data_IF_039448003401
#
_entry.id   IF_039448003401
#
_cell.length_a   1.000
_cell.length_b   1.000
_cell.length_c   1.000
_cell.angle_alpha   90.00
_cell.angle_beta   90.00
_cell.angle_gamma   90.00
#
_symmetry.space_group_name_H-M   'P 1'
#
loop_
_entity.id
_entity.type
_entity.pdbx_description
1 polymer ?
#
# COMPACT_ATOMS: atom_id res chain seq x y z
N UNK A 1 -4.64 -7.56 -25.88
CA UNK A 1 -3.82 -6.48 -25.89
C UNK A 1 -4.26 -5.34 -24.70
N UNK A 2 -3.14 -5.67 -23.83
CA UNK A 2 -3.60 -5.37 -21.98
C UNK A 2 -2.98 -3.51 -22.12
N UNK A 3 -3.77 -2.43 -21.71
CA UNK A 3 -3.79 -1.64 -21.87
C UNK A 3 -3.09 -1.27 -19.98
N UNK A 4 -1.62 -1.39 -20.25
CA UNK A 4 -1.00 -1.08 -19.12
C UNK A 4 -1.62 0.27 -18.58
N UNK A 5 -1.91 0.63 -17.66
CA UNK A 5 -2.56 1.57 -16.85
C UNK A 5 -1.30 1.72 -15.84
N UNK A 6 -0.29 2.09 -16.51
CA UNK A 6 0.86 2.44 -15.56
C UNK A 6 0.51 3.11 -13.91
N UNK A 7 1.45 2.64 -13.13
CA UNK A 7 1.33 2.84 -12.26
C UNK A 7 1.60 4.85 -11.63
N UNK A 8 0.35 4.90 -11.67
CA UNK A 8 0.02 6.04 -11.25
C UNK A 8 0.36 6.10 -9.78
N UNK A 9 1.79 6.55 -9.89
CA UNK A 9 2.39 7.15 -8.46
C UNK A 9 2.09 8.39 -8.24
N UNK A 10 1.64 8.91 -6.95
CA UNK A 10 0.64 9.82 -6.26
C UNK A 10 1.63 10.84 -6.04
N UNK A 11 2.21 11.37 -6.82
CA UNK A 11 2.96 12.78 -6.88
C UNK A 11 1.69 13.53 -7.12
N UNK A 12 1.11 15.01 -6.29
CA UNK A 12 0.81 15.98 -6.31
C UNK A 12 0.54 15.97 -7.83
N UNK A 13 -0.03 16.06 -8.90
CA UNK A 13 -0.22 16.98 -10.05
C UNK A 13 -0.17 18.03 -9.86
N UNK A 14 1.32 18.80 -9.78
CA UNK A 14 0.95 20.15 -9.78
C UNK A 14 0.55 20.63 -11.30
N UNK A 15 0.63 20.18 -12.01
CA UNK A 15 0.05 20.60 -13.32
C UNK A 15 1.03 21.86 -13.83
N UNK A 16 2.07 22.32 -13.17
CA UNK A 16 3.20 23.29 -13.46
C UNK A 16 3.89 23.43 -14.38
N UNK A 17 4.41 24.19 -15.27
CA UNK A 17 5.28 23.71 -16.05
C UNK A 17 6.16 24.95 -16.04
N UNK A 18 7.37 23.74 -15.31
CA UNK A 18 8.86 24.57 -15.14
C UNK A 18 10.00 24.51 -16.30
N UNK A 19 10.45 25.03 -16.91
CA UNK A 19 11.49 25.05 -17.75
C UNK A 19 12.26 24.39 -17.13
N UNK A 20 12.79 23.21 -17.42
CA UNK A 20 14.02 22.41 -17.26
C UNK A 20 14.90 21.69 -18.62
N UNK A 21 16.53 21.80 -18.40
CA UNK A 21 17.56 20.92 -19.43
C UNK A 21 17.81 19.48 -19.11
N UNK A 22 17.62 18.95 -19.75
CA UNK A 22 18.13 17.48 -19.86
C UNK A 22 19.32 17.87 -20.66
N UNK A 23 20.01 17.27 -19.53
CA UNK A 23 21.72 16.25 -20.05
C UNK A 23 21.55 14.84 -20.43
N UNK A 24 22.34 14.41 -21.97
CA UNK A 24 21.44 12.98 -21.89
C UNK A 24 22.62 12.78 -22.95
N UNK A 25 23.38 11.50 -23.29
CA UNK A 25 24.43 11.02 -24.44
C UNK A 25 24.74 12.33 -25.14
N UNK A 26 25.85 13.51 -24.69
CA UNK A 26 25.81 14.38 -25.56
C UNK A 26 24.66 15.88 -26.45
N UNK A 27 23.63 15.11 -25.83
CA UNK A 27 22.57 15.81 -25.87
C UNK A 27 22.19 17.10 -25.34
N UNK A 28 21.88 17.95 -25.51
CA UNK A 28 21.12 19.16 -24.72
C UNK A 28 19.48 19.23 -24.56
N UNK A 29 18.43 18.65 -24.43
CA UNK A 29 17.11 18.79 -24.50
C UNK A 29 16.32 20.05 -23.57
N UNK A 30 15.85 20.44 -24.19
CA UNK A 30 15.22 21.72 -23.63
C UNK A 30 13.91 21.15 -23.05
N UNK A 31 13.21 21.51 -22.08
CA UNK A 31 12.09 20.77 -22.27
C UNK A 31 11.05 21.94 -20.87
N UNK A 32 9.59 21.17 -21.03
CA UNK A 32 9.06 21.65 -19.75
C UNK A 32 8.43 20.86 -18.98
N UNK A 33 8.30 20.58 -17.92
CA UNK A 33 7.76 19.70 -16.79
C UNK A 33 6.36 20.17 -17.30
N UNK A 34 5.72 18.93 -17.53
CA UNK A 34 4.38 18.48 -17.39
C UNK A 34 3.89 18.35 -15.72
N UNK A 35 4.76 17.67 -15.12
CA UNK A 35 4.37 17.72 -13.94
C UNK A 35 5.67 17.81 -12.76
N UNK A 36 5.57 18.29 -11.57
CA UNK A 36 6.77 18.34 -10.68
C UNK A 36 6.47 17.51 -9.55
N UNK A 37 7.34 16.89 -8.95
CA UNK A 37 6.83 16.38 -7.10
C UNK A 37 8.24 16.16 -6.53
N UNK A 38 8.28 15.77 -5.63
CA UNK A 38 8.99 15.57 -4.34
C UNK A 38 10.57 15.01 -4.98
N UNK A 39 10.21 13.60 -6.17
CA UNK A 39 10.78 12.60 -5.83
C UNK A 39 11.27 12.35 -7.40
N UNK A 40 10.33 13.40 -8.20
CA UNK A 40 10.12 13.39 -9.93
C UNK A 40 9.66 14.38 -11.11
N UNK A 41 9.48 14.14 -12.12
CA UNK A 41 9.40 14.89 -13.57
C UNK A 41 8.10 14.10 -14.46
N UNK A 42 7.89 14.94 -14.54
CA UNK A 42 7.02 14.03 -16.21
C UNK A 42 7.09 15.64 -17.12
N UNK A 43 7.84 14.47 -18.16
CA UNK A 43 8.20 15.65 -18.83
C UNK A 43 7.33 14.99 -20.23
N UNK A 44 6.50 15.89 -21.80
CA UNK A 44 7.10 15.26 -22.92
C UNK A 44 7.79 14.61 -23.56
N UNK A 45 7.99 13.86 -24.46
CA UNK A 45 8.71 12.66 -24.79
C UNK A 45 9.47 13.68 -25.39
N UNK A 46 11.17 13.67 -25.68
CA UNK A 46 11.37 14.49 -26.80
C UNK A 46 11.30 13.90 -28.00
N UNK A 47 11.47 14.35 -29.09
CA UNK A 47 11.17 13.72 -30.13
C UNK A 47 12.15 13.19 -31.34
N UNK A 48 13.29 14.18 -30.71
CA UNK A 48 14.56 13.66 -31.62
C UNK A 48 15.48 11.97 -30.85
N UNK A 49 15.30 11.86 -29.46
CA UNK A 49 15.72 11.27 -28.33
C UNK A 49 15.11 10.13 -28.08
N UNK A 50 15.36 8.85 -28.16
CA UNK A 50 15.13 7.82 -27.78
C UNK A 50 15.51 7.47 -26.31
N UNK A 51 15.64 8.30 -25.07
CA UNK A 51 15.64 7.65 -24.01
C UNK A 51 14.69 6.50 -23.61
N UNK A 52 15.88 5.19 -23.11
CA UNK A 52 15.47 3.69 -22.19
C UNK A 52 15.00 4.18 -21.25
N UNK A 53 14.17 3.63 -20.52
CA UNK A 53 14.07 2.93 -18.87
C UNK A 53 15.37 2.65 -18.44
N UNK A 54 15.35 3.27 -17.10
CA UNK A 54 16.60 2.56 -16.13
C UNK A 54 17.96 3.62 -16.27
N UNK A 55 17.58 4.33 -17.19
CA UNK A 55 18.86 5.34 -17.84
C UNK A 55 18.93 6.44 -16.81
N UNK A 56 20.17 6.83 -16.55
CA UNK A 56 20.41 8.31 -15.75
C UNK A 56 20.28 9.24 -16.78
N UNK A 57 19.82 10.47 -16.27
CA UNK A 57 19.92 11.71 -16.99
C UNK A 57 19.71 13.03 -15.81
N UNK A 58 20.87 13.80 -16.15
CA UNK A 58 21.26 14.94 -15.57
C UNK A 58 20.07 16.21 -16.15
N UNK A 59 19.13 16.66 -14.92
CA UNK A 59 18.03 17.13 -14.87
C UNK A 59 18.59 18.87 -14.26
N UNK A 60 18.30 19.60 -15.06
CA UNK A 60 19.19 21.41 -14.90
C UNK A 60 17.44 22.21 -14.90
N UNK A 61 16.94 23.17 -13.44
CA UNK A 61 16.83 23.87 -13.54
C UNK A 61 16.81 25.16 -13.68
N UNK A 62 16.60 26.08 -14.71
CA UNK A 62 17.08 27.10 -15.45
C UNK A 62 16.92 28.23 -14.59
N UNK A 63 15.71 28.51 -14.13
CA UNK A 63 15.16 29.72 -13.28
C UNK A 63 15.91 29.60 -11.75
N UNK A 64 16.43 28.36 -11.48
CA UNK A 64 17.11 28.09 -10.32
C UNK A 64 19.02 27.65 -10.15
N UNK A 65 19.97 28.89 -10.49
CA UNK A 65 21.34 28.93 -10.48
C UNK A 65 21.43 27.29 -9.07
N UNK A 66 22.68 26.50 -9.80
CA UNK A 66 22.71 25.71 -8.72
C UNK A 66 21.80 24.40 -8.77
N UNK A 67 20.71 24.31 -9.22
CA UNK A 67 20.17 23.03 -8.72
C UNK A 67 19.73 22.01 -10.49
N UNK A 68 21.00 21.38 -10.13
CA UNK A 68 20.79 20.14 -10.96
C UNK A 68 20.90 18.77 -10.09
N UNK A 69 20.16 18.18 -10.61
CA UNK A 69 19.64 16.92 -10.32
C UNK A 69 19.94 15.17 -10.66
N UNK A 70 20.28 14.48 -10.50
CA UNK A 70 20.86 13.19 -11.44
C UNK A 70 19.25 12.51 -11.56
N UNK A 71 19.06 12.22 -12.32
CA UNK A 71 17.48 11.63 -12.34
C UNK A 71 17.18 9.99 -13.14
N UNK A 72 16.66 9.11 -12.66
CA UNK A 72 16.49 7.87 -13.48
C UNK A 72 15.71 7.93 -14.17
N UNK A 73 15.32 7.24 -15.52
CA UNK A 73 14.17 7.24 -16.57
C UNK A 73 13.17 6.19 -15.58
N UNK A 74 12.17 6.47 -15.05
CA UNK A 74 11.41 5.68 -14.40
C UNK A 74 10.89 4.89 -15.09
N UNK A 75 9.85 5.48 -16.46
CA UNK A 75 9.33 5.04 -17.48
C UNK A 75 8.81 6.11 -18.87
N UNK A 76 9.32 4.95 -20.00
CA UNK A 76 9.30 5.94 -21.43
C UNK A 76 8.00 5.45 -21.84
N UNK A 77 6.99 5.92 -21.88
CA UNK A 77 5.18 5.98 -22.82
C UNK A 77 5.55 6.83 -24.38
N UNK A 78 4.22 6.30 -24.78
CA UNK A 78 4.29 7.15 -26.14
C UNK A 78 4.58 8.25 -26.81
N UNK A 79 3.91 9.37 -25.18
CA UNK A 79 3.87 10.91 -25.56
C UNK A 79 4.77 11.49 -24.86
N UNK A 80 4.89 10.60 -23.40
CA UNK A 80 5.79 11.25 -22.10
C UNK A 80 6.81 10.36 -21.28
N UNK A 81 7.85 10.80 -20.81
CA UNK A 81 8.86 10.34 -19.78
C UNK A 81 8.47 10.73 -18.66
N UNK A 82 8.32 9.73 -17.80
CA UNK A 82 8.70 9.56 -16.16
C UNK A 82 9.69 9.74 -15.82
N UNK A 83 10.69 10.76 -15.11
CA UNK A 83 11.91 10.93 -14.02
C UNK A 83 11.62 10.63 -12.80
N UNK A 84 12.85 9.93 -12.72
CA UNK A 84 12.79 9.46 -11.12
C UNK A 84 13.68 9.98 -10.24
N UNK A 85 14.05 10.78 -9.50
CA UNK A 85 15.24 11.72 -8.94
C UNK A 85 16.27 10.16 -7.99
N UNK A 86 17.31 10.59 -8.55
CA UNK A 86 18.58 10.11 -7.74
C UNK A 86 19.03 10.92 -6.69
N UNK A 87 18.71 10.02 -5.03
CA UNK A 87 19.25 10.97 -3.85
C UNK A 87 18.82 11.85 -3.67
N UNK A 88 18.11 12.78 -4.56
CA UNK A 88 17.23 13.74 -4.16
C UNK A 88 16.20 13.79 -3.69
N UNK A 89 15.35 14.88 -2.76
CA UNK A 89 13.69 14.65 -2.86
C UNK A 89 14.01 16.61 -2.84
N UNK A 90 12.65 17.24 -3.35
CA UNK A 90 12.24 18.15 -3.09
C UNK A 90 11.65 18.16 -1.50
N UNK A 91 12.11 19.14 -0.48
CA UNK A 91 11.45 19.56 0.47
C UNK A 91 9.98 20.06 -0.17
N UNK A 92 9.16 20.64 0.72
CA UNK A 92 7.98 21.65 0.70
C UNK A 92 8.47 23.04 -0.04
N UNK A 93 9.68 22.98 0.33
CA UNK A 93 9.87 24.87 0.70
C UNK A 93 10.59 24.88 -0.76
N UNK A 94 11.39 23.75 -1.38
CA UNK A 94 12.05 23.77 -2.78
C UNK A 94 10.95 23.72 -3.85
N UNK A 95 9.69 22.64 -3.30
CA UNK A 95 8.99 22.50 -4.15
C UNK A 95 7.87 23.92 -4.72
N UNK A 96 7.72 24.81 -4.03
CA UNK A 96 7.18 25.86 -3.46
C UNK A 96 7.47 26.92 -4.13
N UNK A 97 8.90 27.12 -3.86
CA UNK A 97 9.81 28.04 -5.07
C UNK A 97 10.21 27.28 -6.59
N UNK A 98 10.08 26.37 -6.68
CA UNK A 98 10.39 25.60 -8.32
C UNK A 98 8.88 26.13 -8.81
N UNK A 99 7.34 25.81 -7.86
CA UNK A 99 6.14 26.54 -7.94
C UNK A 99 6.55 27.77 -8.54
N UNK A 100 6.57 28.83 -7.99
CA UNK A 100 6.89 30.45 -7.96
C UNK A 100 7.42 30.83 -9.12
N UNK A 101 8.54 30.18 -9.73
CA UNK A 101 9.03 30.33 -10.67
C UNK A 101 7.76 30.34 -11.99
N UNK A 102 7.06 29.30 -11.94
CA UNK A 102 5.69 29.71 -13.17
C UNK A 102 4.83 30.68 -12.93
N UNK A 103 4.64 31.55 -14.12
CA UNK A 103 3.55 32.18 -13.97
C UNK A 103 2.24 32.27 -13.22
N UNK A 104 1.73 33.21 -12.20
CA UNK A 104 0.60 33.41 -11.53
C UNK A 104 -0.44 32.77 -11.76
N UNK A 105 -1.29 32.92 -13.57
CA UNK A 105 -1.81 32.41 -14.07
C UNK A 105 -1.89 30.96 -13.85
N UNK A 106 -0.48 30.56 -14.44
CA UNK A 106 -0.42 29.02 -14.02
C UNK A 106 -0.60 28.34 -12.76
N UNK A 107 0.18 29.00 -11.80
CA UNK A 107 -0.70 28.68 -10.62
C UNK A 107 -1.89 28.79 -9.94
N UNK A 108 -2.49 30.26 -10.37
CA UNK A 108 -4.07 30.11 -10.23
C UNK A 108 -4.61 29.09 -11.21
N UNK A 109 -4.35 28.50 -12.54
CA UNK A 109 -5.02 27.76 -12.64
C UNK A 109 -5.38 26.10 -12.42
N UNK A 110 -3.92 25.86 -11.89
CA UNK A 110 -3.64 24.51 -10.91
C UNK A 110 -4.33 24.41 -9.95
N UNK A 111 -4.46 25.49 -9.01
CA UNK A 111 -4.97 25.87 -7.77
C UNK A 111 -6.53 25.90 -8.04
N UNK A 112 -6.84 26.47 -9.05
CA UNK A 112 -8.53 26.34 -9.63
C UNK A 112 -8.82 24.76 -9.89
N UNK A 113 -7.89 24.39 -11.05
CA UNK A 113 -8.24 22.98 -10.53
C UNK A 113 -8.83 22.01 -9.99
N UNK A 114 -7.69 21.79 -9.44
CA UNK A 114 -7.52 21.13 -7.76
C UNK A 114 -8.67 21.99 -7.13
N UNK A 115 -8.82 22.59 -6.47
CA UNK A 115 -10.16 23.37 -6.01
C UNK A 115 -11.32 21.93 -6.51
N UNK A 116 -11.43 22.95 -7.89
CA UNK A 116 -13.23 22.56 -8.43
C UNK A 116 -13.04 20.50 -8.46
N UNK A 117 -11.41 19.98 -8.91
CA UNK A 117 -11.63 18.67 -8.74
C UNK A 117 -12.04 17.83 -7.05
N UNK A 118 -11.45 18.59 -5.85
CA UNK A 118 -11.93 18.05 -4.89
C UNK A 118 -13.14 19.04 -4.40
N UNK A 119 -13.66 19.64 -4.81
CA UNK A 119 -14.89 19.75 -4.44
C UNK A 119 -16.05 19.19 -5.09
N UNK A 120 -15.92 18.59 -6.74
CA UNK A 120 -16.34 17.77 -6.99
C UNK A 120 -16.48 16.63 -6.48
N UNK A 121 -15.06 15.90 -5.92
CA UNK A 121 -15.50 14.79 -5.63
C UNK A 121 -15.81 14.79 -3.89
N UNK A 122 -15.75 16.00 -3.46
CA UNK A 122 -16.97 16.02 -1.86
C UNK A 122 -18.13 15.99 -1.97
N UNK A 123 -18.58 16.77 -2.99
CA UNK A 123 -19.83 16.72 -3.63
C UNK A 123 -20.35 15.29 -3.76
N UNK A 124 -19.88 14.63 -5.05
CA UNK A 124 -20.36 13.73 -4.96
C UNK A 124 -20.11 12.61 -4.66
N UNK A 125 -19.13 12.78 -2.94
CA UNK A 125 -19.68 11.89 -2.09
C UNK A 125 -21.03 12.36 -1.27
N UNK A 126 -20.79 13.22 -0.97
CA UNK A 126 -22.12 13.87 -0.24
C UNK A 126 -23.50 13.46 -1.07
N UNK A 127 -23.85 13.82 -2.21
CA UNK A 127 -24.55 12.78 -2.99
C UNK A 127 -24.82 12.06 -3.17
N UNK A 128 -23.77 10.76 -3.22
CA UNK A 128 -23.80 9.78 -2.99
C UNK A 128 -24.55 9.07 -1.98
N UNK A 129 -24.08 9.65 -0.49
CA UNK A 129 -24.30 9.31 0.68
C UNK A 129 -25.99 9.90 1.61
N UNK A 130 -26.42 11.08 0.63
CA UNK A 130 -27.48 11.62 1.18
C UNK A 130 -28.67 11.18 0.11
N UNK A 131 -28.74 11.83 -1.37
CA UNK A 131 -29.69 11.39 -1.55
C UNK A 131 -29.31 10.50 -2.87
N UNK A 132 -28.62 10.17 -3.13
CA UNK A 132 -28.49 8.77 -4.35
C UNK A 132 -28.24 7.69 -3.44
N UNK A 133 -28.20 7.18 -1.86
CA UNK A 133 -27.34 5.59 -1.55
C UNK A 133 -28.43 4.78 -1.68
N UNK A 134 -29.73 4.87 -1.69
CA UNK A 134 -30.51 3.73 -2.40
C UNK A 134 -30.32 3.43 -3.76
N UNK A 135 -29.83 4.70 -4.49
CA UNK A 135 -30.09 3.83 -6.23
C UNK A 135 -28.22 3.06 -6.24
N UNK A 136 -27.08 4.17 -5.74
CA UNK A 136 -26.34 3.50 -5.59
C UNK A 136 -26.50 1.91 -4.89
N UNK A 137 -26.99 1.59 -3.86
CA UNK A 137 -26.94 0.30 -3.40
C UNK A 137 -27.72 -0.89 -4.38
N UNK A 138 -28.93 -0.09 -5.24
CA UNK A 138 -29.82 -1.09 -6.07
C UNK A 138 -28.80 -1.46 -7.36
N UNK A 139 -28.09 -0.28 -7.88
CA UNK A 139 -26.85 -0.38 -9.09
C UNK A 139 -26.18 -1.62 -8.51
N UNK A 140 -25.09 -1.57 -7.19
CA UNK A 140 -23.74 -2.04 -7.04
C UNK A 140 -23.73 -3.47 -6.62
N UNK A 141 -25.39 -3.57 -6.24
CA UNK A 141 -25.52 -5.26 -5.15
C UNK A 141 -24.46 -5.73 -4.81
N UNK A 142 -23.85 -5.02 -3.94
CA UNK A 142 -22.56 -5.64 -3.13
C UNK A 142 -22.77 -7.43 -2.43
N UNK A 143 -21.55 -7.76 -3.09
CA UNK A 143 -21.41 -9.62 -2.10
C UNK A 143 -20.62 -9.48 -1.13
N UNK A 144 -19.67 -8.02 -1.43
CA UNK A 144 -19.25 -7.89 -0.13
C UNK A 144 -19.25 -5.64 -0.03
N UNK A 145 -18.62 -5.92 1.54
CA UNK A 145 -18.37 -4.67 1.66
C UNK A 145 -16.75 -4.50 2.69
N UNK A 146 -15.88 -3.86 1.93
CA UNK A 146 -14.63 -3.17 2.18
C UNK A 146 -14.87 -2.60 3.56
N UNK A 147 -14.84 -2.94 4.79
CA UNK A 147 -14.76 -1.69 5.93
C UNK A 147 -12.96 -1.13 6.02
N UNK A 148 -13.35 0.48 5.71
CA UNK A 148 -12.44 1.37 6.07
C UNK A 148 -12.31 2.22 7.61
N UNK A 149 -11.30 2.87 7.67
CA UNK A 149 -11.36 4.19 8.66
C UNK A 149 -10.04 5.07 8.03
N UNK A 150 -9.85 6.23 8.04
CA UNK A 150 -8.38 7.05 8.09
C UNK A 150 -8.53 8.03 9.11
N UNK A 151 -7.72 8.39 8.91
CA UNK A 151 -6.93 9.72 9.49
C UNK A 151 -7.67 11.22 8.90
N UNK A 152 -7.09 12.26 10.04
CA UNK A 152 -8.31 13.32 9.06
C UNK A 152 -7.43 14.40 8.25
N UNK A 153 -6.22 13.42 7.58
CA UNK A 153 -5.91 14.39 5.94
C UNK A 153 -6.72 13.33 4.80
N UNK A 154 -6.54 11.71 5.06
CA UNK A 154 -7.20 10.94 4.59
C UNK A 154 -8.81 11.63 4.07
N UNK A 155 -9.46 11.58 5.37
CA UNK A 155 -10.73 12.00 5.59
C UNK A 155 -11.31 12.78 4.44
N UNK A 156 -9.95 14.66 4.57
CA UNK A 156 -10.24 15.79 4.49
C UNK A 156 -10.08 15.52 3.27
N UNK A 157 -9.58 14.58 2.39
CA UNK A 157 -10.02 14.45 0.59
C UNK A 157 -11.78 14.28 0.51
N UNK A 158 -12.28 13.72 0.96
CA UNK A 158 -13.47 13.26 1.07
C UNK A 158 -14.77 13.97 1.38
N UNK A 159 -14.35 14.86 2.68
CA UNK A 159 -14.95 15.65 3.47
C UNK A 159 -14.81 17.07 4.00
N UNK A 160 -15.62 17.55 4.14
CA UNK A 160 -15.39 18.65 5.34
C UNK A 160 -16.14 18.46 6.56
N UNK A 161 -15.88 18.90 7.60
CA UNK A 161 -16.30 19.09 8.91
C UNK A 161 -17.93 19.18 8.85
N UNK A 162 -18.29 20.25 8.54
CA UNK A 162 -19.76 20.82 7.91
C UNK A 162 -20.53 19.64 7.82
N UNK A 163 -19.81 18.96 5.96
CA UNK A 163 -20.47 17.89 5.56
C UNK A 163 -20.75 16.32 6.18
N UNK A 164 -19.87 16.15 6.94
CA UNK A 164 -19.61 15.18 7.54
C UNK A 164 -20.67 14.65 9.39
N UNK A 165 -20.83 16.23 9.35
CA UNK A 165 -22.34 15.94 10.41
C UNK A 165 -23.55 15.53 9.75
N UNK A 166 -23.77 16.46 8.51
CA UNK A 166 -25.06 15.63 7.49
C UNK A 166 -25.13 14.57 7.25
N UNK A 167 -23.94 13.30 7.22
CA UNK A 167 -24.04 11.86 6.62
C UNK A 167 -24.14 10.98 7.32
N UNK A 168 -24.94 9.56 6.78
CA UNK A 168 -25.18 8.56 7.47
C UNK A 168 -23.81 8.41 8.02
N UNK A 169 -23.76 7.67 9.09
CA UNK A 169 -22.33 7.14 9.88
C UNK A 169 -21.64 6.16 9.31
N UNK A 170 -21.80 5.60 8.00
CA UNK A 170 -21.23 4.74 7.19
C UNK A 170 -21.05 5.46 5.87
N UNK A 171 -20.02 5.84 5.24
CA UNK A 171 -19.78 6.43 4.13
C UNK A 171 -19.19 5.37 2.72
N UNK A 172 -20.17 5.54 1.73
CA UNK A 172 -19.61 4.74 0.44
C UNK A 172 -19.07 5.87 0.09
N UNK A 173 -17.74 5.59 -0.02
CA UNK A 173 -16.64 5.84 -0.58
C UNK A 173 -16.20 5.44 -2.04
N UNK A 174 -16.91 4.30 -2.43
CA UNK A 174 -16.14 3.73 -3.47
C UNK A 174 -16.65 2.33 -4.52
N UNK A 175 -16.43 2.00 -5.22
CA UNK A 175 -16.99 0.76 -5.86
C UNK A 175 -15.85 -0.17 -5.95
N UNK A 176 -16.26 -1.38 -5.64
CA UNK A 176 -14.54 -2.32 -5.72
C UNK A 176 -15.48 -4.02 -6.51
N UNK A 177 -14.70 -3.94 -7.57
CA UNK A 177 -14.89 -5.51 -8.74
C UNK A 177 -13.98 -5.93 -8.89
N UNK A 178 -13.54 -7.40 -8.57
CA UNK A 178 -12.76 -8.54 -9.22
C UNK A 178 -13.77 -9.44 -9.79
N UNK A 179 -13.50 -9.39 -11.38
CA UNK A 179 -14.37 -10.50 -11.85
C UNK A 179 -15.98 -10.21 -11.70
N UNK A 180 -16.73 -11.33 -11.58
CA UNK A 180 -17.95 -11.15 -11.53
C UNK A 180 -18.37 -10.73 -9.85
N UNK A 181 -17.44 -10.98 -8.91
CA UNK A 181 -17.96 -10.60 -7.77
C UNK A 181 -18.02 -8.59 -7.77
N UNK A 182 -19.20 -8.25 -6.94
CA UNK A 182 -18.78 -6.67 -7.00
C UNK A 182 -18.61 -5.68 -5.08
N UNK A 183 -18.66 -5.09 -4.97
CA UNK A 183 -18.52 -4.42 -3.29
C UNK A 183 -18.67 -3.15 -3.55
N UNK A 184 -18.58 -2.80 -2.18
CA UNK A 184 -18.30 -0.72 -1.63
C UNK A 184 -17.58 -0.89 -0.69
N UNK A 185 -16.83 0.25 -1.52
CA UNK A 185 -15.61 1.03 -0.12
C UNK A 185 -16.57 1.40 0.97
N UNK A 186 -16.39 1.36 1.79
CA UNK A 186 -17.31 1.48 3.02
C UNK A 186 -16.98 2.82 4.19
N UNK A 187 -16.51 3.64 4.29
CA UNK A 187 -15.50 4.44 5.46
C UNK A 187 -16.49 4.71 6.51
N UNK A 188 -15.79 4.51 8.08
CA UNK A 188 -16.28 4.90 8.75
C UNK A 188 -16.22 6.29 8.88
N UNK A 189 -17.35 7.35 9.91
CA UNK A 189 -17.25 8.78 10.12
C UNK A 189 -16.27 8.95 11.05
N UNK A 190 -15.68 7.91 11.99
CA UNK A 190 -15.12 7.91 13.22
C UNK A 190 -13.25 7.88 12.68
N UNK A 191 -12.52 8.55 13.08
CA UNK A 191 -11.23 8.93 12.78
C UNK A 191 -10.43 6.98 13.41
N UNK A 192 -9.32 6.98 12.71
CA UNK A 192 -8.25 6.10 13.16
C UNK A 192 -8.44 6.44 14.95
N UNK A 193 -7.86 7.68 15.44
CA UNK A 193 -7.71 7.63 16.72
C UNK A 193 -8.56 7.74 17.51
N UNK A 194 -9.59 7.86 17.27
CA UNK A 194 -11.23 7.78 17.82
C UNK A 194 -12.01 6.14 17.90
N UNK A 195 -11.40 5.68 17.20
CA UNK A 195 -11.61 4.03 16.98
C UNK A 195 -10.66 2.59 17.92
N UNK A 196 -9.91 3.53 18.07
CA UNK A 196 -7.97 2.86 18.52
C UNK A 196 -8.91 2.68 20.43
N UNK A 197 -9.42 4.61 20.67
CA UNK A 197 -9.44 4.77 22.20
C UNK A 197 -11.00 4.33 22.74
N UNK A 198 -11.86 4.77 21.88
CA UNK A 198 -13.58 4.20 22.36
C UNK A 198 -13.95 3.05 22.06
N UNK A 199 -14.33 2.08 22.45
CA UNK A 199 -15.04 0.84 22.14
C UNK A 199 -16.28 1.38 21.53
N UNK A 200 -16.97 2.35 21.73
CA UNK A 200 -18.40 2.51 21.81
C UNK A 200 -18.70 2.69 20.26
N UNK A 201 -17.94 3.88 19.57
CA UNK A 201 -17.42 4.13 18.54
C UNK A 201 -17.22 2.93 17.24
N UNK A 202 -15.97 1.81 18.05
CA UNK A 202 -16.37 0.83 17.24
C UNK A 202 -17.55 -0.22 17.31
N UNK A 203 -18.48 -0.70 18.28
CA UNK A 203 -19.22 -1.03 18.35
C UNK A 203 -20.58 -0.30 17.22
N UNK A 204 -20.67 1.09 17.48
CA UNK A 204 -21.33 1.67 16.84
C UNK A 204 -21.49 1.45 15.25
N UNK A 205 -20.10 1.68 14.84
CA UNK A 205 -19.48 1.94 13.41
C UNK A 205 -19.71 -0.19 12.69
N UNK A 206 -19.93 -0.78 13.24
CA UNK A 206 -20.12 -1.99 13.07
C UNK A 206 -21.60 -2.74 12.68
N UNK A 207 -21.90 -2.53 13.95
CA UNK A 207 -23.41 -2.35 13.95
C UNK A 207 -24.10 -1.85 13.12
N UNK A 208 -24.06 -0.46 12.81
CA UNK A 208 -24.55 0.03 11.84
C UNK A 208 -23.98 -0.37 10.24
N UNK A 209 -22.81 -0.94 10.01
CA UNK A 209 -22.42 -1.17 9.12
C UNK A 209 -23.37 -2.71 8.80
N UNK A 210 -23.73 -3.60 9.79
CA UNK A 210 -24.27 -4.49 9.42
C UNK A 210 -25.94 -4.45 8.91
N UNK A 211 -26.43 -3.51 9.64
CA UNK A 211 -27.60 -2.73 9.33
C UNK A 211 -28.30 -2.49 8.55
N UNK A 212 -26.86 -1.32 7.84
CA UNK A 212 -27.12 -1.04 6.35
C UNK A 212 -26.49 -1.64 5.06
N UNK A 213 -25.92 -2.86 5.40
CA UNK A 213 -25.90 -4.21 4.53
C UNK A 213 -26.33 -5.47 4.83
N UNK A 214 -27.25 -5.47 5.13
CA UNK A 214 -27.95 -6.97 5.69
C UNK A 214 -27.97 -8.17 4.98
N UNK A 215 -27.70 -7.94 3.65
CA UNK A 215 -27.61 -9.07 2.49
C UNK A 215 -26.42 -9.54 2.09
N UNK A 216 -25.12 -8.63 2.40
CA UNK A 216 -23.88 -8.85 1.79
C UNK A 216 -23.08 -10.03 2.93
N UNK A 217 -22.54 -10.79 1.82
CA UNK A 217 -21.95 -12.29 2.65
C UNK A 217 -20.71 -11.74 3.44
N UNK A 218 -20.04 -10.90 3.07
CA UNK A 218 -18.45 -10.81 3.79
C UNK A 218 -18.65 -9.42 4.07
N UNK A 219 -17.71 -9.14 4.78
CA UNK A 219 -17.36 -7.46 5.20
C UNK A 219 -15.82 -7.65 5.56
N UNK A 220 -15.08 -7.30 4.88
CA UNK A 220 -13.36 -7.31 5.01
C UNK A 220 -13.22 -6.05 5.72
N UNK A 221 -12.61 -6.43 7.42
CA UNK A 221 -12.01 -5.11 7.83
C UNK A 221 -10.42 -4.31 7.52
N UNK A 222 -10.52 -3.59 7.31
CA UNK A 222 -8.80 -3.23 7.09
C UNK A 222 -8.03 -2.83 8.05
N UNK A 223 -6.64 -3.45 8.16
CA UNK A 223 -5.79 -2.91 8.83
C UNK A 223 -5.99 -3.16 10.39
N UNK A 224 -6.08 -2.25 11.25
CA UNK A 224 -6.67 -2.24 12.55
C UNK A 224 -7.88 -2.85 12.52
N UNK A 225 -8.95 -2.63 12.71
CA UNK A 225 -9.74 -3.01 12.27
C UNK A 225 -10.41 -4.12 13.45
N UNK A 226 -10.31 -5.39 12.71
CA UNK A 226 -9.68 -6.44 13.42
C UNK A 226 -9.58 -6.20 14.65
N UNK A 227 -8.58 -5.40 15.25
CA UNK A 227 -8.04 -5.41 16.72
C UNK A 227 -9.01 -4.82 17.79
N UNK A 228 -9.43 -3.43 16.99
CA UNK A 228 -10.35 -2.68 17.49
C UNK A 228 -11.68 -3.29 17.75
N UNK A 229 -12.47 -4.12 16.82
CA UNK A 229 -13.47 -5.22 17.30
C UNK A 229 -13.48 -6.06 18.14
N UNK A 230 -12.17 -6.60 18.34
CA UNK A 230 -11.88 -7.78 19.78
C UNK A 230 -11.66 -6.92 20.80
N UNK A 231 -11.16 -5.51 20.81
CA UNK A 231 -10.64 -4.98 21.70
C UNK A 231 -12.17 -4.67 22.45
N UNK A 232 -12.78 -4.23 21.21
CA UNK A 232 -14.75 -3.72 21.73
C UNK A 232 -15.59 -5.11 22.29
N UNK A 233 -15.06 -5.86 22.27
CA UNK A 233 -15.60 -7.55 22.41
C UNK A 233 -16.75 -7.64 21.64
N UNK A 234 -16.36 -7.35 20.14
CA UNK A 234 -17.03 -8.05 19.40
C UNK A 234 -16.55 -9.36 18.67
N UNK A 235 -16.95 -10.31 18.29
CA UNK A 235 -16.89 -11.80 18.04
C UNK A 235 -16.68 -11.46 16.60
N UNK A 236 -15.67 -11.74 15.72
CA UNK A 236 -15.40 -11.43 14.39
C UNK A 236 -15.78 -12.76 13.36
N UNK A 237 -17.23 -13.24 13.43
CA UNK A 237 -17.99 -14.05 13.32
C UNK A 237 -18.46 -13.94 11.50
N UNK A 238 -19.06 -14.20 10.52
CA UNK A 238 -19.70 -14.35 9.51
C UNK A 238 -21.02 -13.13 9.59
N UNK A 239 -21.26 -12.00 8.92
CA UNK A 239 -19.88 -11.54 7.73
C UNK A 239 -18.97 -11.03 8.04
N UNK A 240 -18.14 -10.56 9.04
CA UNK A 240 -17.03 -10.10 9.80
C UNK A 240 -15.83 -11.03 8.92
N UNK A 241 -15.02 -10.10 8.44
CA UNK A 241 -13.95 -11.47 8.00
C UNK A 241 -12.68 -10.12 8.62
N UNK A 242 -11.99 -10.76 9.20
CA UNK A 242 -10.69 -10.54 10.09
C UNK A 242 -9.38 -9.97 8.81
N UNK A 243 -9.17 -11.32 7.62
CA UNK A 243 -8.08 -10.91 7.13
C UNK A 243 -6.32 -11.93 7.49
N UNK A 244 -6.98 -12.43 8.43
CA UNK A 244 -5.66 -13.46 8.96
C UNK A 244 -5.09 -14.25 7.21
N UNK A 245 -5.98 -14.92 6.99
CA UNK A 245 -5.57 -16.11 5.61
C UNK A 245 -5.26 -15.18 4.43
N UNK A 246 -6.02 -14.40 4.26
CA UNK A 246 -5.46 -13.05 2.77
C UNK A 246 -4.10 -12.84 3.55
N UNK A 247 -3.87 -12.13 4.60
CA UNK A 247 -2.41 -11.66 4.90
C UNK A 247 -1.34 -12.95 4.86
N UNK A 248 -1.85 -13.76 5.30
CA UNK A 248 -0.64 -15.14 5.54
C UNK A 248 -0.31 -15.69 3.87
N UNK A 249 -1.54 -15.52 3.19
CA UNK A 249 -1.36 -16.19 1.75
C UNK A 249 -0.12 -15.16 0.96
N UNK A 250 -0.57 -13.75 1.32
CA UNK A 250 0.14 -12.54 0.82
C UNK A 250 1.32 -12.72 1.17
N UNK A 251 1.73 -12.56 2.49
CA UNK A 251 3.41 -12.95 2.51
C UNK A 251 4.03 -14.23 2.30
N UNK A 252 3.19 -15.56 2.08
CA UNK A 252 3.66 -16.77 2.19
C UNK A 252 3.48 -16.69 0.24
N UNK A 253 2.83 -16.10 -0.50
CA UNK A 253 3.30 -16.10 -2.22
C UNK A 253 4.68 -14.89 -2.26
N UNK A 254 4.70 -13.83 -1.73
CA UNK A 254 6.05 -12.94 -1.99
C UNK A 254 6.63 -13.62 -1.41
N UNK A 255 7.12 -14.36 0.06
CA UNK A 255 8.14 -14.93 0.59
C UNK A 255 8.38 -16.30 -0.99
N UNK A 256 7.96 -16.99 -1.61
CA UNK A 256 8.34 -17.52 -2.62
C UNK A 256 8.59 -16.58 -4.12
N UNK A 257 8.61 -15.73 -3.75
CA UNK A 257 8.81 -14.73 -5.24
C UNK A 257 10.36 -14.31 -5.01
N UNK A 258 10.73 -14.04 -3.32
CA UNK A 258 11.73 -14.00 -2.86
C UNK A 258 12.80 -14.75 -3.06
N UNK A 259 12.68 -16.09 -2.96
CA UNK A 259 13.56 -16.84 -2.99
C UNK A 259 13.48 -17.42 -4.96
N UNK A 260 12.77 -17.10 -5.43
CA UNK A 260 13.03 -17.07 -7.03
C UNK A 260 13.84 -16.07 -7.46
N UNK A 261 14.63 -14.93 -6.51
CA UNK A 261 15.48 -13.93 -7.21
C UNK A 261 16.36 -14.34 -6.97
N UNK A 262 17.49 -14.31 -8.19
CA UNK A 262 18.34 -14.78 -8.31
C UNK A 262 19.27 -15.10 -7.35
N UNK A 263 20.04 -13.38 -6.92
CA UNK A 263 20.21 -13.30 -5.48
C UNK A 263 20.57 -13.95 -4.15
N UNK A 264 19.05 -14.64 -3.87
CA UNK A 264 18.43 -15.18 -3.02
C UNK A 264 17.64 -16.66 -2.89
N UNK A 265 17.93 -17.58 -4.55
CA UNK A 265 17.73 -18.81 -4.76
C UNK A 265 18.35 -19.94 -3.92
N UNK A 266 19.21 -19.13 -2.87
CA UNK A 266 19.82 -20.57 -2.49
C UNK A 266 19.88 -19.80 -0.29
N UNK A 267 18.96 -19.09 -0.59
CA UNK A 267 18.47 -18.81 0.92
C UNK A 267 17.70 -20.12 1.60
N UNK A 268 17.94 -20.35 2.50
CA UNK A 268 17.19 -21.73 3.25
C UNK A 268 16.51 -21.38 4.34
N UNK A 269 16.39 -20.21 4.90
CA UNK A 269 16.03 -19.63 5.95
C UNK A 269 15.28 -17.94 5.52
N UNK A 270 14.63 -17.57 6.62
CA UNK A 270 13.85 -16.61 6.69
C UNK A 270 13.54 -16.20 8.03
N UNK A 271 13.29 -14.77 8.46
CA UNK A 271 12.97 -14.23 9.80
C UNK A 271 11.80 -13.32 9.22
N UNK A 272 11.12 -13.17 10.06
CA UNK A 272 9.87 -12.81 10.73
C UNK A 272 9.90 -12.10 11.47
N UNK A 273 9.92 -10.47 11.31
CA UNK A 273 9.98 -9.64 12.55
C UNK A 273 8.72 -9.32 13.06
N UNK A 274 8.38 -9.12 14.48
CA UNK A 274 7.18 -9.90 15.45
C UNK A 274 6.24 -11.19 15.07
N UNK A 275 7.28 -12.01 15.05
CA UNK A 275 7.23 -13.15 14.96
C UNK A 275 6.09 -13.69 15.98
N UNK A 276 5.99 -12.89 17.09
CA UNK A 276 5.26 -13.47 18.24
C UNK A 276 3.53 -13.06 18.35
N UNK A 277 3.91 -12.18 17.14
CA UNK A 277 2.34 -11.41 16.68
C UNK A 277 1.24 -12.44 16.42
N UNK A 278 0.19 -12.20 15.88
CA UNK A 278 -0.98 -13.04 16.12
C UNK A 278 -0.93 -13.42 14.63
N UNK A 279 -0.49 -12.73 13.64
CA UNK A 279 -0.31 -12.72 11.84
C UNK A 279 1.16 -13.18 11.80
N UNK A 280 2.12 -12.87 12.66
CA UNK A 280 3.38 -13.52 12.54
C UNK A 280 3.79 -15.03 12.89
N UNK A 281 3.09 -15.33 13.87
CA UNK A 281 3.18 -17.11 14.71
C UNK A 281 2.73 -17.73 13.42
N UNK A 282 1.56 -17.19 12.99
CA UNK A 282 0.92 -18.63 11.87
C UNK A 282 2.21 -18.17 10.37
N UNK A 283 2.28 -17.27 10.21
CA UNK A 283 3.33 -16.95 9.02
C UNK A 283 4.32 -17.79 9.39
N UNK A 284 5.01 -17.65 10.35
CA UNK A 284 6.33 -18.73 10.77
C UNK A 284 6.34 -19.73 10.66
N UNK A 285 5.03 -20.25 10.75
CA UNK A 285 4.44 -21.95 10.77
C UNK A 285 4.02 -22.30 9.06
N UNK A 286 4.03 -21.21 8.29
CA UNK A 286 3.12 -21.26 7.04
C UNK A 286 4.73 -20.98 6.23
N UNK A 287 5.34 -20.74 6.95
CA UNK A 287 7.09 -20.33 5.35
C UNK A 287 7.80 -21.21 5.99
N UNK A 288 7.68 -22.97 6.57
CA UNK A 288 8.31 -23.61 6.72
C UNK A 288 8.00 -24.54 5.54
N UNK A 289 6.66 -24.22 5.13
CA UNK A 289 6.67 -24.86 3.64
C UNK A 289 7.65 -24.62 2.31
N UNK A 290 7.94 -23.37 2.78
CA UNK A 290 9.12 -22.80 1.52
C UNK A 290 10.81 -22.67 1.76
N UNK A 291 11.17 -22.86 3.53
CA UNK A 291 12.26 -22.47 4.07
C UNK A 291 12.30 -23.74 5.03
N UNK A 292 13.69 -24.40 4.82
CA UNK A 292 14.19 -25.26 6.24
C UNK A 292 13.81 -24.78 7.69
N UNK A 293 14.59 -23.66 7.96
CA UNK A 293 14.39 -22.53 8.92
C UNK A 293 13.42 -21.01 8.79
N UNK A 294 12.61 -21.16 9.66
CA UNK A 294 12.07 -19.41 10.27
C UNK A 294 12.27 -18.86 11.19
N UNK A 295 13.00 -17.95 11.28
CA UNK A 295 13.05 -16.99 12.34
C UNK A 295 12.38 -16.41 12.83
N UNK A 296 11.18 -16.95 13.87
CA UNK A 296 10.38 -15.98 14.45
C UNK A 296 11.04 -14.99 15.51
N UNK A 297 10.79 -13.58 15.08
CA UNK A 297 11.84 -12.84 15.62
C UNK A 297 11.08 -11.71 16.55
N UNK A 298 11.01 -11.78 18.13
CA UNK A 298 10.07 -10.66 18.37
C UNK A 298 10.41 -10.52 20.08
N UNK A 299 10.69 -9.35 20.59
CA UNK A 299 10.89 -8.97 22.28
C UNK A 299 9.87 -9.78 23.31
N UNK A 300 9.09 -10.70 23.08
CA UNK A 300 8.09 -10.64 23.73
C UNK A 300 8.91 -12.10 23.94
N UNK A 301 9.62 -13.25 23.12
CA UNK A 301 10.03 -14.64 23.41
C UNK A 301 11.36 -14.33 24.75
N UNK A 302 11.03 -14.75 25.15
CA UNK A 302 11.90 -14.89 26.74
C UNK A 302 13.75 -15.94 26.33
N UNK A 303 13.19 -16.56 25.96
CA UNK A 303 14.21 -17.68 25.56
C UNK A 303 14.32 -18.13 24.20
N UNK A 304 15.37 -18.57 23.80
CA UNK A 304 15.27 -19.43 22.26
C UNK A 304 14.23 -20.52 22.48
N UNK A 305 13.97 -20.68 21.57
CA UNK A 305 13.27 -21.97 21.57
C UNK A 305 12.71 -22.91 19.48
N UNK A 306 13.32 -23.93 19.83
CA UNK A 306 13.14 -24.57 18.42
C UNK A 306 12.03 -25.42 18.24
N UNK A 307 10.80 -24.87 17.25
CA UNK A 307 9.74 -25.63 16.86
C UNK A 307 9.79 -26.34 15.94
N UNK A 308 9.75 -27.61 15.80
CA UNK A 308 9.73 -28.15 14.46
C UNK A 308 8.36 -28.59 13.85
N UNK A 309 8.15 -28.20 12.80
CA UNK A 309 6.91 -28.53 11.69
C UNK A 309 6.97 -29.82 11.16
N UNK A 310 5.92 -30.03 10.76
CA UNK A 310 5.90 -31.58 9.50
C UNK A 310 7.01 -30.67 8.43
N UNK A 311 7.53 -29.52 8.11
CA UNK A 311 8.18 -28.96 6.70
C UNK A 311 9.53 -28.33 7.13
N UNK A 312 9.59 -28.42 8.49
CA UNK A 312 10.92 -27.43 8.99
C UNK A 312 10.99 -26.65 9.97
N UNK A 313 11.61 -25.99 10.77
CA UNK A 313 11.77 -25.36 11.78
C UNK A 313 11.44 -24.33 12.15
N UNK A 314 10.81 -23.66 13.15
CA UNK A 314 11.12 -22.16 13.15
C UNK A 314 11.62 -22.02 14.75
N UNK A 315 12.43 -20.96 14.54
CA UNK A 315 13.71 -20.71 15.91
C UNK A 315 12.68 -19.40 16.29
N UNK A 316 11.84 -19.61 17.73
CA UNK A 316 11.28 -18.04 17.86
C UNK A 316 12.88 -17.53 18.83
N UNK A 317 12.86 -16.57 18.83
CA UNK A 317 13.82 -15.32 20.12
C UNK A 317 13.69 -14.64 19.46
N UNK A 318 14.25 -13.72 20.68
CA UNK A 318 14.81 -12.37 21.01
C UNK A 318 16.04 -11.73 20.43
N UNK A 319 16.59 -12.91 20.40
CA UNK A 319 18.20 -12.39 20.25
C UNK A 319 18.67 -12.22 18.75
N UNK A 320 19.12 -10.84 19.34
CA UNK A 320 19.84 -9.78 17.49
C UNK A 320 20.85 -10.68 17.08
N UNK A 321 21.45 -11.65 17.73
CA UNK A 321 22.32 -12.45 17.31
C UNK A 321 22.12 -13.42 16.26
N UNK A 322 20.98 -14.00 15.94
CA UNK A 322 20.51 -14.81 15.04
C UNK A 322 19.70 -13.78 13.93
N UNK A 323 19.84 -12.33 13.83
CA UNK A 323 19.45 -12.25 12.88
C UNK A 323 20.96 -12.02 11.74
N UNK A 324 21.81 -12.12 12.39
CA UNK A 324 23.43 -12.28 11.44
C UNK A 324 23.39 -13.36 10.32
N UNK A 325 23.70 -13.09 8.95
CA UNK A 325 23.71 -13.76 8.29
C UNK A 325 22.38 -14.14 7.21
N UNK A 326 21.55 -13.70 7.90
CA UNK A 326 20.24 -13.89 7.26
C UNK A 326 19.96 -12.60 6.03
N UNK A 327 19.20 -12.83 4.49
CA UNK A 327 19.38 -11.88 4.36
C UNK A 327 17.59 -11.72 3.66
N UNK A 328 16.59 -12.47 3.86
CA UNK A 328 15.15 -12.72 3.79
C UNK A 328 14.74 -12.33 5.03
N UNK A 329 13.79 -10.80 4.70
CA UNK A 329 12.97 -10.95 6.15
C UNK A 329 11.39 -10.46 5.47
N UNK A 330 10.66 -10.28 6.43
CA UNK A 330 9.68 -10.45 6.71
C UNK A 330 8.85 -9.02 7.72
N UNK A 331 8.45 -7.93 7.26
CA UNK A 331 8.20 -7.10 8.60
C UNK A 331 7.07 -7.17 8.86
N UNK A 332 6.55 -7.43 10.04
CA UNK A 332 5.43 -7.67 10.53
C UNK A 332 5.20 -7.04 12.16
N UNK A 333 5.97 -5.83 12.33
CA UNK A 333 6.14 -5.40 13.98
C UNK A 333 5.27 -4.53 13.88
N UNK A 334 4.62 -4.07 15.14
CA UNK A 334 3.66 -2.78 15.63
C UNK A 334 3.63 -1.37 14.67
N UNK A 335 4.92 -1.21 14.12
CA UNK A 335 5.41 -0.49 12.97
C UNK A 335 6.09 -0.53 12.52
N UNK A 336 6.20 0.23 11.02
CA UNK A 336 7.20 -0.37 10.55
C UNK A 336 8.98 0.20 10.79
N UNK A 337 9.08 1.60 11.34
CA UNK A 337 10.18 2.20 11.64
C UNK A 337 10.87 1.51 12.69
N UNK A 338 10.54 0.84 13.62
CA UNK A 338 11.05 -0.56 14.42
C UNK A 338 12.10 -0.81 14.09
N UNK A 339 12.15 -1.29 12.37
CA UNK A 339 13.34 -2.02 12.09
C UNK A 339 14.75 -1.36 12.09
N UNK A 340 14.33 -0.05 12.26
CA UNK A 340 15.58 0.48 12.68
C UNK A 340 16.59 0.47 13.78
N UNK A 341 16.13 -0.09 14.81
CA UNK A 341 16.27 -0.62 15.90
C UNK A 341 17.44 -1.97 15.44
N UNK A 342 17.21 -2.88 14.49
CA UNK A 342 17.75 -3.87 14.39
C UNK A 342 18.74 -3.59 12.69
N UNK A 343 18.87 -2.56 12.05
CA UNK A 343 19.46 -2.15 10.81
C UNK A 343 21.24 -2.62 11.63
N UNK A 344 21.92 -2.39 12.35
CA UNK A 344 23.38 -2.91 12.54
C UNK A 344 23.30 -4.94 12.50
N UNK A 345 22.26 -5.42 13.11
CA UNK A 345 22.26 -6.49 13.07
C UNK A 345 21.74 -7.30 11.50
N UNK A 346 21.16 -6.62 11.41
CA UNK A 346 20.70 -6.77 9.41
C UNK A 346 21.95 -6.94 8.26
N UNK A 347 22.49 -8.38 7.65
CA UNK A 347 23.19 -8.02 7.06
C UNK A 347 23.20 -7.35 5.36
N UNK A 348 24.55 -6.55 5.09
CA UNK A 348 24.15 -6.04 3.89
C UNK A 348 23.38 -7.04 2.28
N UNK A 349 23.36 -6.47 1.22
CA UNK A 349 22.16 -6.95 0.33
C UNK A 349 21.15 -7.83 1.04
N UNK A 350 20.49 -7.58 2.54
CA UNK A 350 19.03 -7.74 2.88
C UNK A 350 18.00 -7.62 2.02
N UNK A 351 16.87 -7.91 1.99
CA UNK A 351 15.76 -7.79 1.43
C UNK A 351 14.48 -7.63 2.40
N UNK A 352 13.62 -6.70 3.11
CA UNK A 352 12.86 -6.93 3.88
C UNK A 352 11.19 -6.44 3.17
N UNK A 353 10.50 -7.61 3.10
CA UNK A 353 9.08 -7.21 2.74
C UNK A 353 8.16 -6.28 4.04
N UNK A 354 7.79 -5.66 3.28
CA UNK A 354 7.13 -4.95 4.75
C UNK A 354 5.56 -5.12 4.11
N UNK A 355 5.02 -5.44 5.20
CA UNK A 355 3.68 -5.24 5.67
C UNK A 355 3.27 -4.95 6.90
N UNK A 356 3.90 -3.89 7.46
CA UNK A 356 3.73 -2.90 8.87
C UNK A 356 2.46 -2.12 8.40
N UNK A 357 1.40 -1.88 9.43
CA UNK A 357 0.63 -0.56 9.26
C UNK A 357 0.94 -0.12 10.89
N UNK A 358 1.65 1.34 10.50
CA UNK A 358 1.69 2.36 9.41
C UNK A 358 3.73 1.03 9.03
N UNK A 359 3.73 1.48 7.50
CA UNK A 359 4.55 1.21 6.92
C UNK A 359 5.99 1.71 7.17
N UNK A 360 6.93 1.09 6.68
CA UNK A 360 8.51 1.65 6.49
C UNK A 360 8.49 3.06 6.13
N UNK A 361 8.66 3.92 6.85
CA UNK A 361 8.79 5.52 6.00
C UNK A 361 9.89 5.69 5.69
N UNK A 362 9.32 6.76 4.36
CA UNK A 362 10.33 6.78 3.66
C UNK A 362 12.45 7.10 4.25
N UNK A 363 12.25 8.13 5.42
CA UNK A 363 12.88 8.35 6.00
C UNK A 363 13.86 7.08 6.80
N UNK A 364 13.03 6.06 7.22
CA UNK A 364 13.36 4.69 7.45
C UNK A 364 14.44 4.12 6.55
N UNK A 365 13.98 3.88 5.31
CA UNK A 365 14.12 3.24 3.94
C UNK A 365 15.09 3.75 3.59
N UNK A 366 15.30 5.31 3.48
CA UNK A 366 16.69 5.59 3.37
C UNK A 366 18.12 5.04 3.97
N UNK A 367 17.69 5.19 5.26
CA UNK A 367 18.62 4.66 6.42
C UNK A 367 19.30 3.41 5.84
N UNK A 368 18.09 2.82 5.73
CA UNK A 368 18.13 1.20 5.59
C UNK A 368 18.79 0.44 4.15
N UNK A 369 18.85 1.81 3.01
CA UNK A 369 19.38 1.84 1.47
C UNK A 369 20.96 2.11 1.51
N UNK A 370 21.14 3.26 2.64
CA UNK A 370 22.83 3.27 3.10
C UNK A 370 23.21 2.07 3.63
N UNK A 371 23.06 1.41 3.96
CA UNK A 371 23.55 -0.07 4.72
C UNK A 371 23.49 -1.11 3.34
N UNK A 372 23.00 -1.15 2.57
CA UNK A 372 22.18 -1.81 1.29
C UNK A 372 21.38 -2.59 1.88
N UNK A 373 20.74 -2.64 2.47
CA UNK A 373 19.31 -3.64 3.07
C UNK A 373 18.03 -2.77 2.09
N UNK A 374 17.55 -3.38 1.12
CA UNK A 374 16.41 -3.23 0.08
C UNK A 374 15.00 -3.15 1.18
N UNK A 375 13.79 -2.38 1.06
CA UNK A 375 12.91 -2.66 1.49
C UNK A 375 11.69 -2.45 0.58
N UNK A 376 10.94 -3.26 0.27
CA UNK A 376 9.84 -3.46 -1.00
C UNK A 376 8.70 -3.79 0.13
N UNK A 377 7.20 -3.01 -0.19
CA UNK A 377 6.05 -3.59 -0.10
C UNK A 377 5.01 -4.44 -0.50
N UNK A 378 4.89 -5.46 0.27
CA UNK A 378 3.85 -6.24 0.44
C UNK A 378 2.36 -5.89 -0.24
N UNK A 379 2.08 -6.48 -1.16
CA UNK A 379 0.66 -6.64 -1.51
C UNK A 379 0.35 -7.60 -2.11
N UNK A 380 -0.79 -7.98 -2.46
CA UNK A 380 -2.08 -8.90 -3.74
C UNK A 380 -2.19 -7.95 -5.30
N UNK A 381 -2.15 -8.55 -5.93
CA UNK A 381 -2.73 -8.15 -7.06
C UNK A 381 -3.34 -8.73 -7.86
N UNK A 382 -4.27 -8.26 -8.64
CA UNK A 382 -5.25 -9.54 -9.97
C UNK A 382 -5.53 -8.50 -10.70
N UNK A 383 -5.44 -8.95 -12.04
CA UNK A 383 -5.65 -8.47 -13.39
C UNK A 383 -6.55 -7.81 -13.80
N UNK A 384 -8.11 -8.55 -13.12
CA UNK A 384 -9.26 -8.15 -13.55
C UNK A 384 -9.48 -6.46 -12.56
N UNK A 385 -9.23 -6.60 -11.46
CA UNK A 385 -9.31 -5.91 -9.67
C UNK A 385 -9.34 -4.64 -10.27
N UNK A 386 -10.61 -4.08 -10.23
CA UNK A 386 -10.89 -2.54 -9.83
C UNK A 386 -11.51 -1.60 -8.42
N UNK A 387 -11.29 -0.58 -8.43
CA UNK A 387 -11.46 0.10 -7.52
C UNK A 387 -11.77 1.70 -7.68
N UNK A 388 -12.88 2.07 -7.00
CA UNK A 388 -13.34 3.69 -7.55
C UNK A 388 -14.52 4.17 -7.11
N UNK A 389 -13.99 5.11 -6.19
CA UNK A 389 -12.44 6.38 -7.02
C UNK A 389 -11.37 5.17 -5.56
N UNK A 390 -9.88 5.22 -5.88
CA UNK A 390 -8.97 4.73 -5.52
C UNK A 390 -8.89 5.01 -4.27
N UNK A 391 -8.37 4.00 -2.82
CA UNK A 391 -7.67 4.43 -1.88
C UNK A 391 -7.18 5.33 -1.99
N UNK A 392 -6.68 6.30 -1.04
CA UNK A 392 -5.50 7.42 -0.86
C UNK A 392 -4.39 6.14 0.05
N UNK A 393 -3.11 6.38 -0.87
CA UNK A 393 -1.93 6.09 -1.04
C UNK A 393 -2.32 4.32 -1.27
N UNK A 394 -3.17 4.15 -2.27
CA UNK A 394 -3.19 2.52 -2.32
C UNK A 394 -2.81 2.53 -3.94
N UNK A 395 -1.99 1.27 -4.69
CA UNK A 395 -2.13 1.07 -6.02
C UNK A 395 -3.72 0.56 -6.67
N UNK A 396 -3.70 1.02 -8.29
CA UNK A 396 -5.07 0.57 -8.52
C UNK A 396 -4.96 -0.66 -8.70
N UNK A 397 -4.01 -1.25 -8.25
CA UNK A 397 -4.23 -3.40 -8.67
C UNK A 397 -3.95 -3.55 -7.14
N UNK A 398 -3.21 -2.51 -6.38
CA UNK A 398 -2.80 -3.74 -4.84
C UNK A 398 -3.78 -3.97 -4.12
N UNK A 399 -4.37 -4.96 -3.83
CA UNK A 399 -5.33 -5.18 -2.97
C UNK A 399 -4.63 -6.01 -1.31
N UNK A 400 -4.86 -5.57 -0.71
CA UNK A 400 -5.11 -5.67 1.15
C UNK A 400 -5.53 -7.21 0.93
N UNK A 401 -4.55 -7.58 2.46
CA UNK A 401 -4.45 -9.64 1.86
C UNK A 401 -6.40 -9.69 3.38
N UNK A 402 -6.78 -8.86 3.82
CA UNK A 402 -8.65 -8.93 4.18
C UNK A 402 -9.27 -8.71 3.11
N UNK A 403 -9.60 -8.46 1.83
CA UNK A 403 -9.74 -8.39 1.52
C UNK A 403 -9.99 -9.58 0.34
N UNK A 404 -9.07 -9.86 0.05
CA UNK A 404 -8.81 -10.69 -0.83
C UNK A 404 -9.27 -12.41 -0.31
N UNK A 405 -9.19 -12.25 1.39
CA UNK A 405 -9.63 -13.22 2.05
C UNK A 405 -11.35 -12.95 1.89
N UNK A 406 -12.25 -11.96 1.52
CA UNK A 406 -13.29 -11.79 1.98
C UNK A 406 -13.67 -11.92 0.12
N UNK A 407 -12.80 -12.22 -0.84
CA UNK A 407 -13.26 -12.49 -2.18
C UNK A 407 -13.21 -13.98 -1.87
N UNK A 408 -12.11 -15.18 -1.83
CA UNK A 408 -11.67 -15.95 -1.58
C UNK A 408 -13.29 -16.80 -0.88
N UNK A 409 -13.48 -16.50 0.52
CA UNK A 409 -14.45 -16.58 1.25
C UNK A 409 -16.00 -16.52 0.59
N UNK A 410 -15.99 -15.66 -0.53
CA UNK A 410 -17.74 -15.42 -1.07
C UNK A 410 -17.37 -17.10 -1.83
N UNK A 411 -16.45 -17.29 -2.79
CA UNK A 411 -16.81 -18.73 -3.00
C UNK A 411 -16.63 -19.84 -2.75
N UNK A 412 -15.54 -20.19 -1.79
CA UNK A 412 -15.31 -21.15 -0.79
C UNK A 412 -16.06 -20.67 1.01
N UNK A 413 -17.09 -20.85 1.22
CA UNK A 413 -17.13 -19.75 2.38
C UNK A 413 -16.61 -20.89 3.89
N UNK A 414 -16.64 -22.38 3.29
CA UNK A 414 -16.40 -23.17 4.66
C UNK A 414 -14.64 -23.40 4.79
N UNK A 415 -14.16 -22.37 3.72
CA UNK A 415 -12.41 -22.57 4.38
C UNK A 415 -12.17 -21.90 5.90
N UNK A 416 -11.69 -22.71 7.24
CA UNK A 416 -11.59 -21.97 7.78
C UNK A 416 -9.82 -21.86 8.39
N UNK A 417 -9.89 -21.79 9.38
CA UNK A 417 -7.99 -20.63 9.91
C UNK A 417 -7.04 -21.87 9.61
N UNK A 418 -7.30 -23.45 9.70
CA UNK A 418 -6.64 -24.48 9.72
C UNK A 418 -6.59 -24.91 8.39
N UNK A 419 -7.08 -24.16 6.99
CA UNK A 419 -7.10 -25.51 6.12
C UNK A 419 -6.62 -23.97 5.04
N UNK A 420 -5.08 -23.07 5.37
CA UNK A 420 -4.38 -22.35 4.92
C UNK A 420 -3.91 -22.76 2.95
N UNK A 421 -3.79 -24.14 3.46
CA UNK A 421 -3.39 -24.79 1.72
C UNK A 421 -4.40 -24.87 1.06
N UNK A 422 -5.97 -25.24 1.05
CA UNK A 422 -6.95 -24.81 0.31
C UNK A 422 -7.37 -23.23 0.26
N UNK A 423 -7.19 -22.47 1.34
CA UNK A 423 -7.14 -20.90 1.06
C UNK A 423 -5.89 -20.64 0.04
N UNK A 424 -4.66 -20.84 -0.08
CA UNK A 424 -3.83 -20.81 -0.84
C UNK A 424 -4.55 -21.38 -2.61
N UNK A 425 -4.63 -22.28 -2.58
CA UNK A 425 -5.07 -22.91 -3.85
C UNK A 425 -6.20 -22.37 -4.13
N UNK A 426 -7.34 -21.93 -3.41
CA UNK A 426 -8.66 -21.01 -4.17
C UNK A 426 -7.64 -19.69 -4.41
N UNK A 427 -7.12 -19.27 -4.19
CA UNK A 427 -6.39 -17.70 -4.30
C UNK A 427 -5.87 -17.60 -5.23
N UNK A 428 -4.75 -18.44 -5.50
CA UNK A 428 -4.03 -18.64 -6.93
C UNK A 428 -5.37 -18.85 -8.03
N UNK A 429 -6.62 -20.18 -7.83
CA UNK A 429 -7.21 -20.23 -8.88
C UNK A 429 -7.41 -19.28 -8.92
N UNK A 430 -8.35 -18.43 -8.46
CA UNK A 430 -8.82 -16.92 -8.44
C UNK A 430 -7.90 -15.95 -9.49
N UNK A 431 -6.47 -16.46 -9.54
CA UNK A 431 -5.49 -15.57 -10.45
C UNK A 431 -5.22 -14.32 -9.45
N UNK A 432 -5.34 -14.16 -7.99
CA UNK A 432 -4.48 -13.27 -6.97
C UNK A 432 -3.20 -13.81 -6.72
N UNK A 433 -2.12 -12.70 -7.22
CA UNK A 433 -0.78 -12.71 -6.55
C UNK A 433 0.14 -11.78 -6.00
N UNK A 434 0.86 -12.57 -5.14
CA UNK A 434 1.61 -11.41 -4.18
C UNK A 434 2.63 -10.79 -5.23
N UNK A 435 2.38 -9.31 -4.72
CA UNK A 435 4.14 -8.24 -5.72
C UNK A 435 4.67 -7.58 -4.89
N UNK A 436 5.85 -7.46 -4.56
CA UNK A 436 6.83 -6.97 -3.95
C UNK A 436 6.78 -5.76 -4.84
N UNK A 437 6.61 -4.55 -4.48
CA UNK A 437 6.53 -3.13 -5.15
C UNK A 437 7.76 -2.01 -4.42
N UNK A 438 8.30 -0.69 -5.29
CA UNK A 438 8.36 0.06 -4.56
C UNK A 438 7.96 0.33 -3.83
N UNK A 439 8.03 0.63 -2.20
CA UNK A 439 6.90 1.24 -1.20
C UNK A 439 7.04 2.90 -1.82
N UNK A 440 5.75 3.25 -1.09
CA UNK A 440 4.89 4.33 -1.65
C UNK A 440 5.48 5.15 -0.90
N UNK A 441 5.49 6.81 -1.07
CA UNK A 441 5.88 7.40 -0.32
C UNK A 441 4.79 7.62 0.46
N UNK A 442 4.95 7.10 1.86
CA UNK A 442 4.32 7.34 3.15
C UNK A 442 5.33 7.97 4.07
#
# INVERSE_FOLDING_TARGET
MIRMHGEYRRHLRSGIRVPVVLKYANHTIEARTLDVSASGLRLKRPEAVYIRPGEVINVDFRDKADLNVAATVAYAGKSHIGLEFYGKRFSEYELRELYDVAPSWQRLKARSKRALWMNSRRFAVFLANTYLRRLVHALARPHFVFAVYGNKEQAGAYLTPRTAQRMPSNLVLGFIRNQDMRGLLVASQFMEDELEEDSEKVRLYLDQLQRDYPDVQRIALVGRLPNFAMKAGIEITEPLVEGSLGTRYMIWDVARKMLERPQYSQQTSIVVLGGAGRIGNAVCQDLTSLYDRVIGFDPRYEEDREIATDRGTVLQTSSLSHLRGEKLYIGLTTHGDVVLEFQQHISPGALIADDTHPCISLKARERLLERQIAVEKVVLSHDEFMMWPRMPAWSNRAIPGCLVEALVLLRQPDIGEGDFSAFCQEAEFLGFTGRLISPLDE
#
